data_IF_972511999606
#
_entry.id   IF_972511999606
#
_cell.length_a   1.000
_cell.length_b   1.000
_cell.length_c   1.000
_cell.angle_alpha   90.00
_cell.angle_beta   90.00
_cell.angle_gamma   90.00
#
_symmetry.space_group_name_H-M   'P 1'
#
loop_
_entity.id
_entity.type
_entity.pdbx_description
1 polymer ?
#
# COMPACT_ATOMS: atom_id res chain seq x y z
N UNK A 1 -42.79 -80.35 6.13
CA UNK A 1 -43.83 -80.91 5.90
C UNK A 1 -44.08 -80.12 4.91
N UNK A 2 -44.90 -80.72 4.14
CA UNK A 2 -45.70 -80.09 2.53
C UNK A 2 -45.80 -79.10 2.57
N UNK A 3 -45.39 -78.39 1.30
CA UNK A 3 -46.44 -78.48 -0.16
C UNK A 3 -47.61 -77.81 0.25
N UNK A 4 -47.47 -76.86 -0.89
CA UNK A 4 -48.42 -76.91 -2.14
C UNK A 4 -48.42 -75.39 -3.34
N UNK A 5 -47.84 -75.78 -4.24
CA UNK A 5 -48.66 -74.86 -5.07
C UNK A 5 -49.35 -75.30 -5.84
N UNK A 6 -50.59 -74.73 -6.71
CA UNK A 6 -50.51 -74.12 -7.82
C UNK A 6 -51.02 -73.24 -8.64
N UNK A 7 -51.50 -72.40 -9.34
CA UNK A 7 -51.53 -72.71 -10.82
C UNK A 7 -51.69 -71.16 -11.86
N UNK A 8 -51.56 -71.07 -12.59
CA UNK A 8 -51.32 -70.22 -13.99
C UNK A 8 -52.89 -70.37 -13.92
N UNK A 9 -53.36 -69.11 -14.91
CA UNK A 9 -53.87 -68.52 -15.84
C UNK A 9 -53.51 -67.07 -16.42
N UNK A 10 -53.52 -67.48 -17.52
CA UNK A 10 -52.92 -66.95 -19.13
C UNK A 10 -54.80 -65.79 -19.33
N UNK A 11 -54.23 -64.45 -19.39
CA UNK A 11 -54.75 -63.65 -20.89
C UNK A 11 -54.17 -62.78 -21.12
N UNK A 12 -53.13 -62.46 -21.84
CA UNK A 12 -53.71 -61.92 -23.52
C UNK A 12 -53.69 -60.53 -23.33
N UNK A 13 -52.36 -59.80 -23.91
CA UNK A 13 -52.54 -59.18 -25.40
C UNK A 13 -54.02 -58.06 -25.34
N UNK A 14 -53.10 -56.80 -25.95
CA UNK A 14 -53.33 -55.38 -26.38
C UNK A 14 -53.48 -54.37 -24.95
N UNK A 15 -52.63 -53.54 -24.78
CA UNK A 15 -52.35 -51.76 -24.79
C UNK A 15 -51.10 -52.12 -24.64
N UNK A 16 -50.38 -51.88 -25.75
CA UNK A 16 -48.95 -52.16 -26.38
C UNK A 16 -48.66 -51.25 -27.31
N UNK A 17 -49.58 -50.39 -27.19
CA UNK A 17 -49.02 -48.98 -28.81
C UNK A 17 -49.74 -47.26 -28.52
N UNK A 18 -49.63 -47.16 -27.12
CA UNK A 18 -50.01 -45.21 -27.31
C UNK A 18 -49.08 -44.57 -26.60
N UNK A 19 -47.77 -44.90 -25.79
CA UNK A 19 -47.19 -44.08 -24.85
C UNK A 19 -45.79 -44.43 -25.58
N UNK A 20 -45.78 -43.91 -26.80
CA UNK A 20 -44.47 -44.20 -27.42
C UNK A 20 -44.48 -42.40 -28.13
N UNK A 21 -45.01 -41.66 -28.05
CA UNK A 21 -44.64 -39.91 -28.84
C UNK A 21 -44.78 -38.47 -27.41
N UNK A 22 -44.97 -38.72 -26.14
CA UNK A 22 -44.41 -37.64 -25.25
C UNK A 22 -43.75 -37.50 -24.72
N UNK A 23 -42.12 -38.06 -25.21
CA UNK A 23 -40.97 -38.05 -24.34
C UNK A 23 -39.66 -37.22 -25.28
N UNK A 24 -40.22 -36.76 -26.43
CA UNK A 24 -39.18 -35.90 -26.94
C UNK A 24 -39.47 -34.44 -27.79
N UNK A 25 -39.60 -33.72 -26.40
CA UNK A 25 -39.50 -32.02 -26.30
C UNK A 25 -39.40 -31.89 -25.17
N UNK A 26 -38.54 -32.15 -24.14
CA UNK A 26 -37.88 -31.74 -23.31
C UNK A 26 -36.76 -31.48 -23.13
N UNK A 27 -35.81 -30.63 -24.17
CA UNK A 27 -34.93 -30.09 -23.89
C UNK A 27 -34.41 -29.12 -22.59
N UNK A 28 -34.26 -29.61 -21.55
CA UNK A 28 -33.93 -28.40 -21.00
C UNK A 28 -32.60 -27.83 -21.70
N UNK A 29 -32.90 -26.82 -22.00
CA UNK A 29 -31.38 -25.50 -21.87
C UNK A 29 -31.14 -25.72 -20.57
N UNK A 30 -30.56 -26.14 -20.28
CA UNK A 30 -28.86 -26.07 -19.12
C UNK A 30 -28.45 -24.38 -19.42
N UNK A 31 -28.90 -23.53 -19.59
CA UNK A 31 -28.08 -22.18 -19.40
C UNK A 31 -27.45 -22.47 -18.48
N UNK A 32 -26.06 -22.44 -19.23
CA UNK A 32 -25.29 -22.19 -18.33
C UNK A 32 -24.62 -20.54 -18.05
N UNK A 33 -25.32 -20.66 -16.65
CA UNK A 33 -25.62 -19.26 -16.26
C UNK A 33 -24.11 -19.20 -15.41
N UNK A 34 -23.07 -18.85 -16.74
CA UNK A 34 -21.74 -18.37 -16.27
C UNK A 34 -21.96 -17.35 -15.29
N UNK A 35 -20.90 -18.35 -13.90
CA UNK A 35 -21.10 -17.30 -12.52
C UNK A 35 -20.97 -15.94 -13.12
N UNK A 36 -21.61 -14.63 -12.49
CA UNK A 36 -21.10 -13.51 -13.32
C UNK A 36 -20.17 -13.40 -11.51
N UNK A 37 -19.28 -14.15 -11.02
CA UNK A 37 -18.48 -13.75 -9.61
C UNK A 37 -17.07 -13.74 -10.66
N UNK A 38 -16.96 -14.68 -11.22
CA UNK A 38 -15.78 -14.26 -12.21
C UNK A 38 -15.35 -12.84 -13.19
N UNK A 39 -16.32 -12.37 -12.31
CA UNK A 39 -15.73 -10.93 -13.18
C UNK A 39 -14.73 -10.31 -12.73
N UNK A 40 -13.29 -10.31 -14.07
CA UNK A 40 -12.16 -9.68 -13.84
C UNK A 40 -11.14 -9.31 -12.46
N UNK A 41 -10.79 -10.57 -11.69
CA UNK A 41 -9.74 -10.30 -11.39
C UNK A 41 -9.04 -10.52 -12.50
N UNK A 42 -7.85 -9.13 -11.65
CA UNK A 42 -6.82 -8.47 -12.97
C UNK A 42 -7.42 -7.42 -14.04
N UNK A 43 -7.78 -6.60 -14.17
CA UNK A 43 -8.15 -5.47 -15.13
C UNK A 43 -7.66 -4.23 -14.29
N UNK A 44 -7.10 -3.94 -13.66
CA UNK A 44 -6.68 -2.50 -12.82
C UNK A 44 -5.70 -1.58 -13.94
N UNK A 45 -5.04 -2.43 -14.10
CA UNK A 45 -3.78 -1.97 -15.30
C UNK A 45 -4.57 -2.02 -16.46
N UNK A 46 -5.62 -2.27 -17.10
CA UNK A 46 -6.42 -2.31 -18.48
C UNK A 46 -7.37 -1.11 -17.88
N UNK A 47 -7.82 -0.77 -16.77
CA UNK A 47 -8.41 0.38 -16.87
C UNK A 47 -7.70 1.58 -16.37
N UNK A 48 -6.60 1.60 -15.93
CA UNK A 48 -5.52 2.83 -15.86
C UNK A 48 -5.35 3.04 -17.34
N UNK A 49 -4.86 2.23 -18.09
CA UNK A 49 -4.36 2.43 -19.77
C UNK A 49 -6.12 3.21 -20.11
N UNK A 50 -7.27 2.21 -20.07
CA UNK A 50 -7.94 3.19 -21.41
C UNK A 50 -8.69 4.49 -20.33
N UNK A 51 -8.52 4.90 -19.26
CA UNK A 51 -8.69 6.02 -19.00
C UNK A 51 -7.62 6.87 -19.01
N UNK A 52 -6.35 6.53 -19.17
CA UNK A 52 -5.04 7.60 -19.29
C UNK A 52 -4.14 8.17 -18.32
N UNK A 53 -4.81 7.78 -16.87
CA UNK A 53 -4.49 7.96 -16.12
C UNK A 53 -4.41 7.33 -14.34
N UNK A 54 -3.37 7.46 -13.69
CA UNK A 54 -3.33 6.26 -12.26
C UNK A 54 -3.96 7.39 -11.37
N UNK A 55 -4.83 6.47 -10.44
CA UNK A 55 -5.70 7.25 -9.38
C UNK A 55 -4.70 6.48 -8.13
N UNK A 56 -3.76 7.92 -7.58
CA UNK A 56 -3.21 7.08 -6.72
C UNK A 56 -3.69 7.78 -5.19
N UNK A 57 -4.19 6.84 -4.33
CA UNK A 57 -4.46 7.39 -3.08
C UNK A 57 -3.35 8.02 -2.01
N UNK A 58 -3.42 8.78 -1.49
CA UNK A 58 -2.22 9.89 -0.81
C UNK A 58 -3.33 10.36 0.83
N UNK A 59 -2.23 10.68 1.39
CA UNK A 59 -2.51 11.75 2.64
C UNK A 59 -2.91 12.85 2.34
N UNK A 60 -3.94 13.47 3.16
CA UNK A 60 -4.60 14.93 2.96
C UNK A 60 -2.64 15.78 3.26
N UNK A 61 -2.09 15.37 3.43
CA UNK A 61 -1.04 16.49 3.47
C UNK A 61 0.14 16.30 4.43
N UNK A 62 0.48 14.87 4.43
CA UNK A 62 2.17 14.67 5.45
C UNK A 62 3.37 15.46 4.96
N UNK A 63 3.71 16.05 5.23
CA UNK A 63 5.17 16.49 4.43
C UNK A 63 6.09 15.69 4.56
N UNK A 64 7.16 15.65 3.20
CA UNK A 64 8.02 14.15 3.11
C UNK A 64 7.33 12.72 2.51
N UNK A 65 5.76 12.65 2.21
CA UNK A 65 5.64 11.97 2.17
C UNK A 65 4.33 11.70 0.56
N UNK A 66 3.46 12.99 1.01
CA UNK A 66 2.61 13.37 0.32
C UNK A 66 1.73 14.47 0.75
N UNK A 67 2.19 15.60 0.08
CA UNK A 67 1.73 17.64 0.72
C UNK A 67 1.74 17.82 -1.04
N UNK A 68 0.60 18.71 -0.99
CA UNK A 68 0.26 19.74 -2.06
C UNK A 68 0.79 20.70 -1.33
N UNK A 69 1.89 21.32 -2.61
CA UNK A 69 2.14 22.90 -2.38
C UNK A 69 0.97 23.70 -2.86
N UNK A 70 0.94 24.97 -2.63
CA UNK A 70 0.50 26.30 -2.86
C UNK A 70 -0.15 26.57 -4.59
N UNK A 71 1.25 25.92 -5.55
CA UNK A 71 0.88 25.43 -6.83
C UNK A 71 0.15 24.34 -7.34
N UNK A 72 0.01 23.85 -6.17
CA UNK A 72 -0.87 22.42 -6.54
C UNK A 72 -0.27 21.27 -7.09
N UNK A 73 1.16 21.48 -7.01
CA UNK A 73 1.75 20.08 -7.46
C UNK A 73 2.19 19.26 -5.84
N UNK A 74 2.12 18.08 -6.06
CA UNK A 74 2.43 17.09 -5.18
C UNK A 74 3.71 16.77 -5.02
N UNK A 75 4.36 16.80 -4.04
CA UNK A 75 5.49 15.94 -3.83
C UNK A 75 5.64 15.18 -2.39
N UNK A 76 6.74 14.50 -2.41
CA UNK A 76 6.72 13.31 -1.15
C UNK A 76 7.28 12.14 -1.80
N UNK A 77 7.46 10.82 -0.60
CA UNK A 77 8.25 9.90 -0.86
C UNK A 77 7.21 9.22 -1.55
N UNK A 78 6.02 8.96 -1.02
CA UNK A 78 4.44 8.29 -1.45
C UNK A 78 3.88 9.22 -2.70
N UNK A 79 4.29 10.78 -3.33
CA UNK A 79 3.78 10.77 -4.33
C UNK A 79 4.98 10.37 -5.59
N UNK A 80 5.80 10.61 -5.34
CA UNK A 80 7.01 9.95 -6.42
C UNK A 80 7.03 8.56 -6.18
N UNK A 81 6.39 7.57 -5.80
CA UNK A 81 5.86 6.43 -5.90
C UNK A 81 4.96 5.95 -7.12
N UNK A 82 3.91 7.02 -6.38
CA UNK A 82 2.33 6.63 -7.45
C UNK A 82 3.25 7.48 -8.81
N UNK A 83 3.90 8.45 -8.96
CA UNK A 83 4.49 8.87 -10.43
C UNK A 83 5.57 7.49 -11.05
N UNK A 84 6.05 6.57 -10.52
CA UNK A 84 6.94 5.49 -10.86
C UNK A 84 5.90 4.45 -11.09
N UNK A 85 4.77 4.31 -11.00
CA UNK A 85 3.59 3.60 -11.37
C UNK A 85 3.09 3.92 -12.11
N UNK A 86 2.45 5.29 -12.59
CA UNK A 86 2.26 6.12 -13.62
C UNK A 86 3.24 5.97 -15.02
N UNK A 87 4.63 6.01 -14.66
CA UNK A 87 5.63 5.76 -15.82
C UNK A 87 5.84 4.48 -16.23
N UNK A 88 5.73 3.41 -14.92
CA UNK A 88 5.62 2.20 -15.61
C UNK A 88 4.02 1.89 -16.74
N UNK A 89 3.31 2.13 -15.97
CA UNK A 89 1.79 1.44 -16.34
C UNK A 89 1.49 2.42 -17.76
N UNK A 90 1.54 3.44 -17.92
CA UNK A 90 1.34 4.57 -18.90
C UNK A 90 2.52 5.69 -19.73
N UNK A 91 3.66 5.04 -19.44
CA UNK A 91 4.66 5.41 -19.97
C UNK A 91 5.54 7.12 -19.82
N UNK A 92 4.14 7.82 -18.82
CA UNK A 92 4.68 9.04 -18.07
C UNK A 92 4.28 9.29 -17.06
N UNK A 93 5.12 9.40 -16.32
CA UNK A 93 4.87 9.71 -14.21
C UNK A 93 3.70 10.55 -13.42
N UNK A 94 3.87 11.79 -15.17
CA UNK A 94 2.59 13.30 -15.06
C UNK A 94 1.45 12.61 -14.70
N UNK A 95 1.36 10.87 -15.54
CA UNK A 95 -0.26 10.71 -15.77
C UNK A 95 -0.72 10.29 -14.65
N UNK A 96 -0.64 10.91 -13.33
CA UNK A 96 -1.29 10.83 -11.77
C UNK A 96 -2.39 11.77 -11.12
N UNK A 97 -3.66 11.14 -11.00
CA UNK A 97 -4.45 11.77 -10.21
C UNK A 97 -4.29 11.47 -9.04
N UNK A 98 -3.89 12.59 -8.08
CA UNK A 98 -4.16 12.24 -6.44
C UNK A 98 -5.37 12.89 -5.72
N UNK A 99 -5.21 11.26 -5.13
CA UNK A 99 -6.64 11.48 -4.20
C UNK A 99 -6.38 11.80 -2.76
N UNK A 100 -6.39 13.01 -2.16
CA UNK A 100 -6.58 12.81 -0.83
C UNK A 100 -7.23 11.99 -0.03
N UNK A 101 -6.96 11.60 1.14
CA UNK A 101 -7.83 10.58 2.21
C UNK A 101 -7.00 10.58 3.54
N UNK A 102 -8.18 10.77 4.18
CA UNK A 102 -8.15 10.31 5.63
C UNK A 102 -7.34 8.86 6.13
N UNK A 103 -7.25 8.73 7.24
CA UNK A 103 -6.75 7.40 7.40
C UNK A 103 -7.59 5.89 7.32
N UNK A 104 -9.10 6.74 7.92
CA UNK A 104 -10.37 5.58 8.01
C UNK A 104 -10.45 5.78 7.02
N UNK A 105 -10.46 6.27 5.58
CA UNK A 105 -10.99 6.20 4.24
C UNK A 105 -10.06 5.32 3.12
N UNK A 106 -8.95 5.43 3.71
CA UNK A 106 -8.39 4.77 2.73
C UNK A 106 -8.13 3.59 1.86
N UNK A 107 -8.90 2.30 3.17
CA UNK A 107 -9.47 0.73 2.33
C UNK A 107 -10.59 1.11 1.54
N UNK A 108 -11.73 1.52 2.27
CA UNK A 108 -12.44 1.82 1.55
C UNK A 108 -12.71 2.46 0.22
N UNK A 109 -12.10 3.22 0.01
CA UNK A 109 -11.66 3.97 -1.76
C UNK A 109 -11.09 2.93 -2.33
N UNK A 110 -9.83 2.08 -1.89
CA UNK A 110 -9.03 1.34 -2.57
C UNK A 110 -10.12 0.55 -2.80
N UNK A 111 -10.89 -0.53 -2.16
CA UNK A 111 -11.80 -1.80 -2.55
C UNK A 111 -12.96 -1.40 -3.51
N UNK A 112 -13.39 -0.05 -3.21
CA UNK A 112 -14.90 0.14 -3.82
C UNK A 112 -13.69 1.01 -5.02
N UNK A 113 -12.95 0.82 -5.46
CA UNK A 113 -12.16 1.09 -6.62
C UNK A 113 -12.00 2.76 -7.22
N UNK A 114 -12.27 3.18 -6.14
CA UNK A 114 -12.32 5.06 -6.21
C UNK A 114 -10.50 5.41 -6.45
N UNK A 115 -9.70 4.32 -5.97
CA UNK A 115 -8.51 4.17 -6.22
C UNK A 115 -7.55 3.13 -7.17
N UNK A 116 -6.71 3.62 -7.69
CA UNK A 116 -6.04 1.94 -8.25
C UNK A 116 -4.45 1.47 -7.59
N UNK A 117 -4.20 2.58 -6.82
CA UNK A 117 -2.91 1.85 -5.92
C UNK A 117 -3.26 3.23 -4.75
N UNK A 118 -2.73 2.54 -2.99
CA UNK A 118 -2.81 3.25 -1.88
C UNK A 118 -1.22 3.59 -1.87
N UNK A 119 -1.09 4.78 -1.85
CA UNK A 119 0.86 5.28 -0.92
C UNK A 119 0.76 6.24 -0.48
N UNK A 120 0.23 5.80 0.94
CA UNK A 120 -0.38 6.68 2.23
C UNK A 120 0.34 6.09 3.48
N UNK A 121 1.30 6.19 3.61
CA UNK A 121 2.05 5.99 5.01
C UNK A 121 1.26 4.37 5.48
N UNK A 122 1.12 3.38 5.10
CA UNK A 122 0.44 2.34 5.34
C UNK A 122 0.73 1.10 5.73
N UNK A 123 0.81 0.98 7.06
CA UNK A 123 1.47 -0.43 7.85
C UNK A 123 0.95 -1.60 7.08
N UNK A 124 1.74 -2.23 7.06
CA UNK A 124 1.65 -3.36 6.50
C UNK A 124 1.41 -4.30 7.75
N UNK A 125 0.23 -4.99 7.82
CA UNK A 125 -0.15 -5.90 9.08
C UNK A 125 -0.90 -6.87 8.32
N UNK A 126 -0.96 -8.54 8.81
CA UNK A 126 -1.66 -9.96 9.24
C UNK A 126 -2.95 -9.06 8.79
N UNK A 127 -3.44 -8.42 9.97
CA UNK A 127 -5.15 -7.92 10.20
C UNK A 127 -5.80 -7.17 8.79
N UNK A 128 -4.75 -6.51 8.41
CA UNK A 128 -5.11 -5.74 7.10
C UNK A 128 -4.73 -6.11 5.98
N UNK A 129 -4.17 -7.18 5.80
CA UNK A 129 -3.82 -8.15 4.21
C UNK A 129 -5.00 -9.33 4.20
N UNK A 130 -5.00 -9.79 5.30
CA UNK A 130 -6.23 -11.16 5.53
C UNK A 130 -7.39 -10.55 5.47
N UNK A 131 -8.09 -9.92 6.33
CA UNK A 131 -9.23 -9.03 6.68
C UNK A 131 -9.66 -8.10 5.99
N UNK A 132 -8.69 -7.07 4.64
CA UNK A 132 -9.70 -6.41 4.23
C UNK A 132 -9.15 -6.62 2.99
N UNK A 133 -9.25 -7.66 2.75
CA UNK A 133 -9.23 -7.83 0.95
C UNK A 133 -7.75 -7.37 0.09
N UNK A 134 -7.30 -7.06 0.30
CA UNK A 134 -6.21 -6.23 0.15
C UNK A 134 -4.52 -6.81 -0.03
N UNK A 135 -3.63 -6.59 -0.64
CA UNK A 135 -2.33 -6.97 -1.23
C UNK A 135 -1.53 -5.87 -0.88
N UNK A 136 -0.38 -5.83 -0.28
CA UNK A 136 0.69 -4.65 -0.07
C UNK A 136 1.87 -5.53 -1.12
N UNK A 137 2.59 -4.42 -1.42
CA UNK A 137 3.28 -4.68 -2.86
C UNK A 137 5.29 -4.44 -2.55
N UNK A 138 5.30 -4.33 -1.07
CA UNK A 138 6.45 -4.20 -0.56
C UNK A 138 6.66 -3.64 0.45
N UNK A 139 7.51 -2.66 1.46
CA UNK A 139 7.90 -2.21 2.36
C UNK A 139 8.56 -0.91 1.07
N UNK A 140 7.73 0.12 1.39
CA UNK A 140 8.23 1.57 0.40
C UNK A 140 9.23 2.22 1.92
N UNK A 141 8.97 2.40 3.20
CA UNK A 141 9.92 3.17 4.03
C UNK A 141 9.64 1.94 5.54
N UNK A 142 10.41 1.63 6.40
CA UNK A 142 10.39 1.52 7.30
C UNK A 142 10.49 2.34 8.64
N UNK A 143 9.50 2.10 9.60
CA UNK A 143 9.23 2.95 10.42
C UNK A 143 9.07 2.37 11.85
N UNK A 144 8.64 2.93 12.80
CA UNK A 144 8.42 2.57 14.44
C UNK A 144 7.29 3.66 14.84
N UNK A 145 6.44 3.51 15.97
CA UNK A 145 5.72 4.66 16.81
C UNK A 145 6.00 5.03 17.67
N UNK A 146 5.90 6.40 17.10
CA UNK A 146 7.10 7.09 18.44
C UNK A 146 6.13 8.39 19.24
N UNK A 147 6.64 9.33 19.95
CA UNK A 147 6.12 10.40 20.84
C UNK A 147 6.79 11.61 20.59
N UNK A 148 5.68 12.51 20.43
CA UNK A 148 6.87 13.75 20.52
C UNK A 148 5.73 14.38 21.43
N UNK A 149 6.56 15.23 22.10
CA UNK A 149 6.23 15.85 23.54
C UNK A 149 6.90 17.51 23.41
N UNK A 150 6.43 18.82 24.30
CA UNK A 150 7.01 19.92 24.19
C UNK A 150 8.44 19.84 24.93
N UNK A 151 8.87 20.27 24.16
CA UNK A 151 10.86 20.23 24.72
C UNK A 151 10.82 20.96 26.45
N UNK A 152 9.85 22.11 26.85
CA UNK A 152 9.51 22.71 27.82
C UNK A 152 9.28 21.97 28.97
N UNK A 153 8.43 20.55 28.39
CA UNK A 153 7.74 19.65 29.33
C UNK A 153 8.83 18.71 30.40
N UNK A 154 9.94 18.58 29.76
CA UNK A 154 11.26 17.81 30.64
C UNK A 154 10.74 16.81 30.40
N UNK A 155 9.70 15.72 29.59
CA UNK A 155 9.39 14.59 29.32
C UNK A 155 10.48 14.05 28.76
N UNK A 156 11.50 12.96 28.98
CA UNK A 156 12.41 12.13 27.96
C UNK A 156 12.37 11.17 27.78
N UNK A 157 10.79 10.43 28.38
CA UNK A 157 10.99 8.36 28.50
C UNK A 157 9.17 8.84 28.22
N UNK A 158 9.26 7.29 27.65
CA UNK A 158 7.44 7.23 27.33
C UNK A 158 7.00 7.30 29.25
N UNK A 159 7.44 6.69 29.92
CA UNK A 159 7.25 6.06 30.90
C UNK A 159 6.53 7.60 31.92
N UNK A 160 7.27 8.12 31.56
CA UNK A 160 6.58 10.12 32.29
C UNK A 160 5.44 9.88 31.39
N UNK A 161 4.92 9.69 30.78
CA UNK A 161 3.53 9.73 30.15
C UNK A 161 2.56 9.13 31.07
N UNK A 162 2.95 8.51 32.11
CA UNK A 162 1.42 7.67 32.63
C UNK A 162 0.74 8.70 33.20
N UNK A 163 -0.56 8.04 33.28
CA UNK A 163 -1.95 8.85 32.62
C UNK A 163 -1.94 9.72 31.96
N UNK A 164 -1.43 10.43 30.97
CA UNK A 164 -1.36 11.41 30.43
C UNK A 164 -2.08 10.99 29.00
N UNK A 165 -2.88 12.32 28.85
CA UNK A 165 -4.01 12.44 27.21
C UNK A 165 -2.57 12.25 26.60
N UNK A 166 -2.55 11.36 25.65
CA UNK A 166 -1.97 11.54 24.27
C UNK A 166 -3.07 11.60 22.77
N UNK A 167 -2.64 12.41 21.92
CA UNK A 167 -3.29 12.69 20.20
C UNK A 167 -3.16 11.67 19.49
N UNK A 168 -3.92 11.27 19.10
CA UNK A 168 -3.89 10.13 17.95
C UNK A 168 -4.49 10.54 16.82
N UNK A 169 -4.11 9.67 15.57
CA UNK A 169 -5.01 9.89 14.02
C UNK A 169 -6.05 9.06 14.27
N UNK A 170 -7.34 8.54 13.90
CA UNK A 170 -8.37 7.85 13.67
C UNK A 170 -8.09 6.74 12.55
N UNK A 171 -8.24 5.68 13.09
CA UNK A 171 -7.88 4.57 11.86
C UNK A 171 -6.60 4.07 11.56
N UNK A 172 -5.78 4.71 12.49
CA UNK A 172 -4.10 3.81 12.14
C UNK A 172 -3.64 2.90 12.79
N UNK A 173 -2.66 1.97 12.72
CA UNK A 173 -2.43 1.42 13.86
C UNK A 173 -1.57 2.23 14.93
N UNK A 174 -1.34 3.42 15.08
CA UNK A 174 -0.90 4.32 16.24
C UNK A 174 -2.33 4.15 17.52
N UNK A 175 -3.40 3.65 16.71
CA UNK A 175 -4.56 3.83 17.91
C UNK A 175 -4.17 3.17 18.41
N UNK A 176 -4.61 1.55 17.61
CA UNK A 176 -4.36 0.46 18.56
C UNK A 176 -3.78 0.13 19.23
N UNK A 177 -2.38 0.11 18.56
CA UNK A 177 -1.33 -0.47 19.46
C UNK A 177 -1.10 0.58 20.63
N UNK A 178 -0.96 1.94 20.66
CA UNK A 178 -0.85 2.86 21.79
C UNK A 178 -2.10 2.28 22.83
N UNK A 179 -3.46 2.06 22.61
CA UNK A 179 -4.45 1.20 23.45
C UNK A 179 -3.54 -0.29 24.09
N UNK A 180 -3.33 -0.96 23.21
CA UNK A 180 -2.38 -2.28 23.80
C UNK A 180 -1.15 -2.07 25.28
N UNK A 181 -0.67 -1.29 24.33
CA UNK A 181 0.65 -0.72 25.38
C UNK A 181 0.39 -0.13 26.42
N UNK A 182 -0.18 0.50 26.13
CA UNK A 182 -0.39 1.73 27.31
C UNK A 182 -1.57 0.33 28.90
N UNK A 183 -2.12 -0.61 28.04
CA UNK A 183 -2.73 -1.54 29.40
C UNK A 183 -1.17 -2.51 29.56
N UNK A 184 -0.91 -3.09 28.66
CA UNK A 184 0.51 -3.88 28.88
C UNK A 184 1.33 -3.57 29.74
N UNK A 185 1.48 -1.94 29.99
CA UNK A 185 2.69 -1.60 30.90
C UNK A 185 2.17 -0.99 32.03
N UNK A 186 0.78 -0.66 32.18
CA UNK A 186 -0.18 -0.26 33.20
C UNK A 186 0.32 1.35 33.36
N UNK A 187 0.68 2.19 31.84
CA UNK A 187 1.09 3.18 31.80
C UNK A 187 -0.39 4.23 32.08
N UNK A 188 -1.45 3.70 31.76
CA UNK A 188 -2.98 4.29 31.76
C UNK A 188 -3.16 5.74 31.11
N UNK A 189 -2.53 5.32 29.74
CA UNK A 189 -2.79 6.64 28.94
C UNK A 189 -4.03 6.68 28.29
N UNK A 190 -4.60 7.71 28.07
CA UNK A 190 -5.90 8.18 27.64
C UNK A 190 -5.38 8.74 25.94
N UNK A 191 -5.66 7.85 25.08
CA UNK A 191 -6.23 8.16 23.75
C UNK A 191 -6.89 9.06 23.59
N UNK A 192 -6.57 10.51 22.90
CA UNK A 192 -7.73 11.68 22.37
C UNK A 192 -7.70 11.19 20.60
N UNK A 193 -8.71 10.70 20.57
CA UNK A 193 -8.85 10.37 18.77
C UNK A 193 -9.17 11.29 18.18
N UNK A 194 -8.46 11.73 17.02
CA UNK A 194 -8.81 13.06 16.02
C UNK A 194 -8.98 12.49 14.48
N UNK A 195 -9.91 13.03 13.78
CA UNK A 195 -10.04 12.48 12.29
C UNK A 195 -8.97 12.35 11.23
N UNK A 196 -8.26 13.38 11.70
CA UNK A 196 -6.94 13.74 10.69
C UNK A 196 -5.58 13.43 11.39
N UNK A 197 -4.42 13.65 11.00
CA UNK A 197 -3.27 13.67 11.34
C UNK A 197 -2.80 15.46 11.89
N UNK A 198 -4.14 16.50 10.70
CA UNK A 198 -3.57 17.79 10.83
C UNK A 198 -4.45 18.36 12.17
N UNK A 199 -5.52 17.62 12.64
CA UNK A 199 -6.09 17.94 13.61
C UNK A 199 -5.62 17.43 15.03
N UNK A 200 -4.75 16.30 14.85
CA UNK A 200 -4.32 15.62 15.81
C UNK A 200 -3.44 16.36 16.44
N UNK A 201 -2.09 17.36 15.19
CA UNK A 201 -1.12 18.16 15.18
C UNK A 201 -2.34 19.33 16.00
N UNK A 202 -2.96 20.35 15.44
CA UNK A 202 -3.44 21.23 15.84
C UNK A 202 -3.68 21.36 17.74
N UNK A 203 -4.79 19.78 17.99
CA UNK A 203 -4.80 19.61 19.61
C UNK A 203 -3.92 19.35 20.01
N UNK A 204 -2.67 18.85 19.73
CA UNK A 204 -1.53 18.85 21.03
C UNK A 204 -0.66 19.68 20.53
N UNK A 205 -0.44 20.97 19.51
CA UNK A 205 -0.15 22.17 19.77
C UNK A 205 -1.21 22.83 20.83
N UNK A 206 -2.42 22.63 20.67
CA UNK A 206 -2.74 23.58 21.64
C UNK A 206 -3.10 22.95 23.36
N UNK A 207 -2.12 22.43 23.44
CA UNK A 207 -2.10 21.85 24.85
C UNK A 207 -3.15 20.86 25.60
N UNK A 208 -3.92 20.57 24.18
CA UNK A 208 -5.18 19.52 25.02
C UNK A 208 -4.81 18.17 24.79
N UNK A 209 -3.05 17.59 24.45
CA UNK A 209 -2.55 16.36 25.01
C UNK A 209 -1.06 17.15 25.55
N UNK A 210 -0.52 15.45 26.49
CA UNK A 210 0.97 16.00 26.71
C UNK A 210 1.47 15.86 25.60
N UNK A 211 1.70 14.69 24.89
CA UNK A 211 2.17 14.11 23.88
C UNK A 211 0.96 14.02 22.39
N UNK A 212 1.54 13.58 21.43
CA UNK A 212 0.99 13.42 20.47
C UNK A 212 1.69 11.83 19.80
N UNK A 213 1.37 10.70 19.39
CA UNK A 213 1.66 9.67 18.76
C UNK A 213 1.55 9.42 17.24
N UNK A 214 2.45 8.76 16.78
CA UNK A 214 2.43 8.27 15.67
C UNK A 214 3.68 7.69 14.54
N UNK A 215 3.61 7.40 13.82
CA UNK A 215 5.07 6.82 12.77
C UNK A 215 5.99 8.24 13.29
N UNK A 216 7.15 7.71 13.53
CA UNK A 216 8.49 8.91 14.11
C UNK A 216 8.66 9.49 12.98
N UNK A 217 8.85 9.03 12.27
CA UNK A 217 9.23 10.17 10.48
C UNK A 217 8.17 11.26 10.14
N UNK A 218 6.59 10.85 10.42
CA UNK A 218 5.51 11.41 10.03
C UNK A 218 5.70 12.82 11.40
N UNK A 219 5.78 12.28 12.63
CA UNK A 219 6.28 13.18 13.93
C UNK A 219 7.48 14.34 13.62
N UNK A 220 7.98 13.90 12.99
CA UNK A 220 9.83 14.52 12.58
C UNK A 220 9.47 15.59 11.64
N UNK A 221 8.04 15.43 10.49
CA UNK A 221 7.75 16.29 9.51
C UNK A 221 6.27 16.81 10.40
N UNK A 222 5.77 16.79 10.83
CA UNK A 222 5.30 17.76 11.35
C UNK A 222 5.78 18.49 12.63
N UNK A 223 6.94 18.17 13.34
CA UNK A 223 7.86 18.97 14.27
C UNK A 223 8.05 20.19 13.44
N UNK A 224 8.91 19.97 12.27
CA UNK A 224 9.01 20.69 11.12
C UNK A 224 8.37 22.14 10.85
N UNK A 225 7.21 22.11 11.09
CA UNK A 225 5.76 23.06 10.51
C UNK A 225 5.25 23.42 11.69
N UNK A 226 5.74 23.01 13.07
CA UNK A 226 5.50 23.54 14.62
C UNK A 226 4.79 24.64 15.08
N UNK A 227 4.35 25.32 16.07
CA UNK A 227 3.88 26.56 16.09
C UNK A 227 5.92 26.94 17.35
N UNK A 228 6.45 27.78 16.85
CA UNK A 228 7.45 28.14 17.59
C UNK A 228 8.98 27.57 17.13
N UNK A 229 8.97 26.47 15.82
CA UNK A 229 9.87 25.83 15.33
C UNK A 229 10.23 24.63 15.43
N UNK A 230 11.02 23.69 15.32
CA UNK A 230 11.15 22.73 15.58
C UNK A 230 11.96 22.28 16.67
N UNK A 231 12.54 23.18 17.28
CA UNK A 231 12.84 23.05 18.49
C UNK A 231 12.47 22.97 19.96
N UNK A 232 10.53 23.57 19.70
CA UNK A 232 9.93 23.62 20.68
C UNK A 232 9.26 22.41 21.49
N UNK A 233 9.81 21.11 20.21
CA UNK A 233 9.20 19.88 20.12
C UNK A 233 10.15 18.79 20.18
N UNK A 234 10.09 17.84 21.09
CA UNK A 234 11.23 16.68 20.66
C UNK A 234 10.27 15.53 20.90
N UNK A 235 11.24 14.75 19.85
CA UNK A 235 10.76 13.30 19.78
C UNK A 235 10.98 12.38 20.79
N UNK A 236 10.44 11.50 21.51
CA UNK A 236 11.10 10.64 22.62
C UNK A 236 12.22 9.35 21.49
N UNK A 237 13.08 9.15 22.45
CA UNK A 237 13.91 7.63 21.68
C UNK A 237 12.94 6.57 21.34
N UNK A 238 11.99 6.14 21.92
CA UNK A 238 11.25 4.91 22.69
C UNK A 238 10.37 4.71 21.20
N UNK A 239 10.03 3.95 20.90
CA UNK A 239 9.37 2.66 19.68
C UNK A 239 8.91 2.21 20.03
N UNK A 240 7.36 1.97 20.10
CA UNK A 240 6.41 0.60 21.02
C UNK A 240 6.35 0.00 19.81
N UNK A 241 6.72 0.31 17.93
CA UNK A 241 5.76 -1.33 17.47
C UNK A 241 7.06 -0.91 15.75
N UNK A 242 7.05 -2.08 15.39
CA UNK A 242 7.65 -1.70 13.93
C UNK A 242 6.55 -1.38 12.71
N UNK A 243 6.78 -0.32 12.09
CA UNK A 243 5.90 -0.13 11.28
C UNK A 243 5.70 -0.07 9.59
N UNK A 244 5.87 -0.97 9.10
CA UNK A 244 6.49 -1.46 7.70
C UNK A 244 5.26 -0.52 6.49
N UNK A 245 6.08 0.80 6.29
CA UNK A 245 4.79 1.29 5.25
C UNK A 245 4.97 1.07 4.10
N UNK A 246 3.96 0.77 3.11
CA UNK A 246 3.70 -0.30 2.12
C UNK A 246 2.54 0.36 0.92
N UNK A 247 2.75 0.54 -0.05
CA UNK A 247 1.72 0.35 -1.22
C UNK A 247 0.78 -0.60 -0.96
N UNK A 248 -0.41 -0.25 -1.31
CA UNK A 248 -1.32 -1.32 -1.23
C UNK A 248 -2.28 -1.01 -2.69
N UNK A 249 -2.68 -2.64 -2.72
CA UNK A 249 -3.31 -3.02 -4.28
C UNK A 249 -4.61 -3.42 -3.78
N UNK A 250 -6.12 -3.65 -4.26
CA UNK A 250 -7.02 -4.80 -4.55
C UNK A 250 -6.50 -6.21 -4.30
N UNK A 251 -7.11 -7.28 -2.94
CA UNK A 251 -6.64 -8.16 -3.46
C UNK A 251 -6.99 -8.81 -5.07
N UNK A 252 -6.94 -9.89 -5.39
CA UNK A 252 -7.69 -11.01 -6.65
C UNK A 252 -7.07 -9.96 -8.08
N UNK A 253 -6.22 -9.48 -7.80
CA UNK A 253 -5.14 -8.70 -8.85
C UNK A 253 -3.96 -8.73 -8.81
N UNK A 254 -3.59 -9.94 -9.19
CA UNK A 254 -2.06 -10.06 -9.00
C UNK A 254 -1.19 -9.55 -9.94
N UNK A 255 -1.69 -9.20 -11.19
CA UNK A 255 -0.77 -9.04 -12.69
C UNK A 255 -0.07 -7.58 -11.73
N UNK A 256 -1.31 -6.98 -11.18
CA UNK A 256 -0.76 -5.43 -11.13
C UNK A 256 -0.62 -5.38 -9.76
N UNK A 257 -1.04 -6.21 -8.78
CA UNK A 257 0.34 -6.64 -7.56
C UNK A 257 1.66 -6.68 -8.11
N UNK A 258 1.95 -7.55 -9.17
CA UNK A 258 3.31 -7.58 -9.49
C UNK A 258 3.68 -6.38 -10.25
N UNK A 259 3.31 -5.77 -10.90
CA UNK A 259 3.57 -4.36 -11.39
C UNK A 259 3.88 -3.38 -10.35
N UNK A 260 3.46 -2.89 -9.57
CA UNK A 260 3.64 -2.59 -8.42
C UNK A 260 4.45 -2.36 -7.93
N UNK A 261 4.58 -3.94 -7.52
CA UNK A 261 5.96 -4.66 -6.26
C UNK A 261 7.15 -4.40 -7.43
N UNK A 262 7.11 -4.64 -8.52
CA UNK A 262 8.33 -4.96 -9.31
C UNK A 262 8.92 -3.06 -9.85
N UNK A 263 7.65 -2.30 -9.65
CA UNK A 263 8.26 -0.42 -9.48
C UNK A 263 9.01 -0.49 -8.36
N UNK A 264 8.44 -0.79 -7.44
CA UNK A 264 9.17 -0.25 -6.18
C UNK A 264 10.81 -0.95 -5.92
N UNK A 265 11.19 -2.43 -6.47
CA UNK A 265 12.38 -3.40 -6.40
C UNK A 265 12.96 -2.46 -7.70
N UNK A 266 12.36 -1.72 -9.26
CA UNK A 266 13.32 -1.06 -9.52
C UNK A 266 13.80 -0.27 -9.11
N UNK A 267 12.96 0.71 -8.40
CA UNK A 267 13.45 1.94 -7.99
C UNK A 267 14.88 1.48 -6.53
N UNK A 268 14.54 0.50 -5.81
CA UNK A 268 15.97 -0.23 -4.91
C UNK A 268 16.71 -0.85 -5.99
N UNK A 269 16.54 -1.56 -6.48
CA UNK A 269 17.74 -1.87 -7.78
C UNK A 269 18.72 -0.97 -8.33
N UNK A 270 17.64 -0.10 -8.73
CA UNK A 270 18.73 1.14 -9.53
C UNK A 270 19.49 1.91 -8.56
N UNK A 271 19.28 2.13 -7.80
CA UNK A 271 19.63 2.36 -6.22
C UNK A 271 21.03 1.81 -6.05
N UNK A 272 21.27 0.37 -5.95
CA UNK A 272 22.37 -0.99 -5.34
C UNK A 272 23.09 -0.93 -6.79
N UNK A 273 22.71 -0.48 -8.10
CA UNK A 273 23.16 -0.55 -9.08
C UNK A 273 24.09 0.95 -9.67
N UNK A 274 23.89 1.52 -8.61
CA UNK A 274 23.55 2.93 -8.83
C UNK A 274 23.36 3.94 -10.56
N UNK A 275 22.57 3.54 -10.59
CA UNK A 275 21.38 3.94 -11.33
C UNK A 275 20.42 5.12 -10.78
N UNK A 276 20.60 6.29 -11.66
CA UNK A 276 20.10 7.57 -11.12
C UNK A 276 19.25 7.90 -12.54
N UNK A 277 18.14 8.99 -11.94
CA UNK A 277 17.35 10.03 -12.92
C UNK A 277 18.60 10.28 -13.92
N UNK A 278 19.61 11.21 -13.75
CA UNK A 278 20.75 11.56 -14.61
C UNK A 278 21.59 10.73 -15.71
N UNK A 279 21.90 9.62 -15.55
CA UNK A 279 22.46 8.33 -16.03
C UNK A 279 21.81 7.10 -16.76
N UNK A 280 20.53 6.91 -16.12
CA UNK A 280 19.66 5.83 -15.98
C UNK A 280 19.62 5.58 -17.50
N UNK A 281 19.50 6.25 -18.69
CA UNK A 281 19.70 5.68 -20.56
C UNK A 281 20.28 5.05 -21.09
N UNK A 282 22.13 6.06 -20.28
CA UNK A 282 23.36 5.67 -20.77
C UNK A 282 23.52 4.26 -19.66
N UNK A 283 23.45 4.02 -18.78
CA UNK A 283 23.62 2.89 -17.90
C UNK A 283 23.24 1.92 -18.17
N UNK A 284 21.90 1.97 -18.49
CA UNK A 284 20.98 0.84 -19.12
C UNK A 284 21.26 0.09 -20.47
N UNK A 285 21.74 1.22 -20.95
CA UNK A 285 22.46 0.44 -22.31
C UNK A 285 24.08 0.33 -22.23
N UNK A 286 24.66 0.37 -20.89
CA UNK A 286 25.68 -0.72 -21.02
C UNK A 286 25.57 -2.07 -20.97
N UNK A 287 26.06 -2.63 -21.68
CA UNK A 287 25.97 -4.25 -21.93
C UNK A 287 26.81 -4.88 -20.78
N UNK A 288 27.88 -4.34 -20.29
CA UNK A 288 28.25 -4.56 -18.68
C UNK A 288 27.31 -4.72 -17.57
N UNK A 289 26.04 -4.02 -17.96
CA UNK A 289 25.15 -4.37 -16.74
C UNK A 289 24.37 -5.25 -17.22
N UNK A 290 24.74 -6.20 -17.98
CA UNK A 290 23.61 -7.99 -18.18
C UNK A 290 22.63 -8.35 -17.44
N UNK A 291 22.62 -8.45 -16.04
CA UNK A 291 21.58 -8.52 -15.08
C UNK A 291 21.25 -7.27 -14.38
N UNK A 292 20.94 -6.06 -14.98
CA UNK A 292 20.65 -5.18 -14.27
C UNK A 292 18.87 -5.13 -14.48
N UNK A 293 18.47 -3.69 -14.85
CA UNK A 293 17.01 -3.21 -14.86
C UNK A 293 16.40 -3.89 -15.81
N UNK A 294 16.78 -4.99 -17.17
CA UNK A 294 16.14 -5.19 -18.46
C UNK A 294 15.29 -6.37 -17.34
N UNK A 295 14.14 -5.93 -18.17
CA UNK A 295 12.87 -7.06 -18.18
C UNK A 295 13.14 -7.37 -19.72
N UNK A 296 13.16 -8.83 -20.15
CA UNK A 296 12.95 -8.92 -21.40
C UNK A 296 11.55 -8.59 -22.04
N UNK A 297 11.42 -8.55 -23.36
CA UNK A 297 10.19 -8.26 -23.95
C UNK A 297 8.60 -9.27 -23.78
N UNK A 298 9.21 -10.24 -23.57
CA UNK A 298 8.53 -11.31 -22.90
C UNK A 298 7.62 -11.06 -21.70
N UNK A 299 8.60 -10.66 -20.57
CA UNK A 299 8.21 -10.12 -18.96
C UNK A 299 7.32 -9.30 -19.15
N UNK A 300 8.03 -8.04 -19.73
CA UNK A 300 7.45 -7.10 -19.95
C UNK A 300 6.01 -7.09 -20.36
N UNK A 301 5.96 -7.91 -21.36
CA UNK A 301 4.76 -8.29 -22.22
C UNK A 301 3.31 -9.12 -21.21
N UNK A 302 4.43 -10.03 -20.49
CA UNK A 302 3.56 -10.28 -19.30
C UNK A 302 2.63 -9.65 -18.04
N UNK A 303 3.72 -8.63 -17.53
CA UNK A 303 3.04 -7.39 -17.21
C UNK A 303 2.15 -6.39 -17.56
N UNK A 304 2.17 -6.65 -19.17
CA UNK A 304 1.13 -5.74 -19.51
C UNK A 304 1.91 -4.38 -19.97
N UNK A 305 3.40 -4.43 -20.28
CA UNK A 305 3.98 -3.01 -20.31
C UNK A 305 5.02 -3.52 -21.48
N UNK A 306 6.00 -2.85 -21.81
CA UNK A 306 6.96 -2.96 -22.63
C UNK A 306 8.40 -3.02 -22.46
N UNK A 307 9.41 -3.20 -22.62
CA UNK A 307 10.67 -3.12 -22.17
C UNK A 307 11.67 -2.11 -21.52
N UNK A 308 10.68 -1.25 -21.92
CA UNK A 308 11.49 0.33 -21.55
C UNK A 308 11.01 0.86 -19.90
N UNK A 309 9.59 -0.17 -19.42
CA UNK A 309 9.11 0.54 -18.09
C UNK A 309 9.58 0.60 -17.36
N UNK A 310 11.38 -0.11 -17.02
CA UNK A 310 12.20 0.08 -15.80
C UNK A 310 12.87 1.62 -15.84
N UNK A 311 13.03 1.47 -17.03
CA UNK A 311 13.93 2.91 -17.94
C UNK A 311 12.91 4.20 -17.35
N UNK A 312 12.01 4.30 -17.84
CA UNK A 312 10.97 5.02 -17.37
C UNK A 312 10.48 5.29 -16.12
N UNK A 313 10.35 4.51 -15.43
CA UNK A 313 10.57 4.49 -13.77
C UNK A 313 11.62 5.49 -13.38
N UNK A 314 12.69 4.81 -13.38
CA UNK A 314 13.89 5.57 -12.95
C UNK A 314 14.02 7.28 -13.70
N UNK A 315 14.03 6.99 -14.71
CA UNK A 315 14.14 8.77 -15.82
C UNK A 315 13.20 9.61 -14.92
N UNK A 316 11.83 8.65 -14.50
CA UNK A 316 10.75 9.51 -13.93
C UNK A 316 10.88 10.29 -12.44
N UNK A 317 11.73 9.26 -11.86
CA UNK A 317 11.43 10.14 -10.16
C UNK A 317 12.94 9.81 -9.54
N UNK A 318 14.12 9.35 -10.45
CA UNK A 318 15.17 8.22 -9.60
C UNK A 318 14.95 7.25 -9.18
N UNK A 319 16.33 6.83 -8.76
CA UNK A 319 16.21 6.09 -7.72
C UNK A 319 15.58 5.87 -6.46
N UNK A 320 15.98 4.96 -5.09
CA UNK A 320 14.92 4.96 -4.05
C UNK A 320 16.28 5.58 -3.56
N UNK A 321 17.20 5.92 -3.16
CA UNK A 321 17.78 6.81 -2.62
C UNK A 321 17.66 8.68 -2.99
N UNK A 322 18.19 8.90 -4.50
CA UNK A 322 17.37 10.15 -4.93
C UNK A 322 16.09 10.33 -4.20
N UNK A 323 14.84 9.66 -4.36
CA UNK A 323 13.54 10.25 -3.50
C UNK A 323 13.43 10.31 -1.78
N UNK A 324 14.38 9.43 -1.53
CA UNK A 324 14.58 9.79 -0.02
C UNK A 324 15.20 10.54 0.15
N UNK A 325 16.17 11.25 -0.59
CA UNK A 325 17.13 12.30 0.26
C UNK A 325 16.55 13.52 -0.48
N UNK A 326 15.39 14.00 -1.19
CA UNK A 326 15.30 14.87 -1.76
C UNK A 326 13.70 15.24 -1.02
N UNK A 327 13.03 14.31 -0.49
CA UNK A 327 11.77 13.99 0.37
C UNK A 327 12.22 14.17 1.77
N UNK A 328 13.09 13.26 2.42
CA UNK A 328 12.82 13.42 3.72
C UNK A 328 14.58 13.22 4.17
N UNK A 329 15.26 12.80 4.01
CA UNK A 329 16.77 12.94 3.68
C UNK A 329 17.39 14.54 4.30
N UNK A 330 18.81 14.32 3.94
CA UNK A 330 19.72 15.59 4.05
C UNK A 330 19.35 17.02 2.87
N UNK A 331 18.53 16.35 1.84
CA UNK A 331 18.26 16.94 0.42
C UNK A 331 16.71 17.82 1.34
N UNK A 332 16.30 17.27 1.76
CA UNK A 332 14.84 18.01 2.54
C UNK A 332 14.92 18.89 3.88
N UNK A 333 13.73 19.52 4.39
CA UNK A 333 14.30 20.23 5.82
C UNK A 333 13.92 19.53 6.68
N UNK A 334 13.77 17.79 6.39
CA UNK A 334 13.53 16.66 7.74
C UNK A 334 14.67 16.82 8.11
N UNK A 335 15.84 16.47 7.10
CA UNK A 335 17.11 15.81 7.74
C UNK A 335 17.33 14.20 8.19
N UNK A 336 16.06 13.66 7.71
CA UNK A 336 15.82 12.20 8.31
C UNK A 336 17.61 11.67 7.59
N UNK A 337 18.40 10.43 8.88
CA UNK A 337 18.75 9.35 8.44
C UNK A 337 18.08 8.62 7.57
N UNK A 338 18.96 7.75 7.03
CA UNK A 338 18.15 6.21 6.56
C UNK A 338 17.87 5.24 7.51
N UNK A 339 18.47 4.98 8.16
CA UNK A 339 18.45 3.64 9.05
C UNK A 339 18.18 2.51 8.14
N UNK A 340 16.76 1.78 9.00
CA UNK A 340 16.70 0.37 8.53
C UNK A 340 16.34 1.10 6.88
N UNK A 341 16.03 2.44 6.23
CA UNK A 341 15.42 2.49 4.88
C UNK A 341 17.24 2.57 4.16
N UNK A 342 18.42 2.43 4.53
CA UNK A 342 19.38 2.09 3.63
C UNK A 342 19.52 0.81 2.81
N UNK A 343 20.61 0.65 1.82
CA UNK A 343 20.84 -0.40 1.21
C UNK A 343 21.09 -1.43 2.19
N UNK A 344 20.92 -2.52 2.16
CA UNK A 344 21.02 -3.99 2.76
C UNK A 344 22.58 -4.00 3.01
N UNK A 345 23.52 -3.62 2.00
CA UNK A 345 24.73 -3.62 1.76
C UNK A 345 25.02 -2.70 2.74
N UNK A 346 24.95 -1.37 3.14
CA UNK A 346 24.65 -0.22 4.06
C UNK A 346 24.18 -0.74 5.48
N UNK A 347 23.65 -1.88 5.76
CA UNK A 347 22.91 -2.07 6.54
C UNK A 347 21.51 -2.30 7.32
N UNK A 348 21.00 -1.51 6.09
CA UNK A 348 19.53 -1.37 5.70
C UNK A 348 18.64 -3.10 5.40
N UNK A 349 17.45 -2.56 5.45
CA UNK A 349 16.35 -3.83 4.95
C UNK A 349 15.96 -3.40 3.46
N UNK A 350 16.37 -2.06 2.71
CA UNK A 350 16.11 -2.04 1.41
C UNK A 350 17.12 -2.94 0.17
N UNK A 351 16.35 -4.03 -0.42
CA UNK A 351 16.73 -5.28 -0.85
C UNK A 351 15.70 -5.71 -1.95
N UNK A 352 16.32 -5.73 -3.40
CA UNK A 352 15.73 -6.22 -4.45
C UNK A 352 15.64 -7.52 -4.72
N UNK A 353 15.10 -8.32 -5.16
CA UNK A 353 15.15 -9.35 -5.63
C UNK A 353 15.67 -8.97 -7.36
N UNK A 354 16.53 -10.12 -7.76
CA UNK A 354 16.84 -10.16 -9.13
C UNK A 354 15.90 -9.97 -9.94
N UNK A 355 16.45 -9.44 -10.98
CA UNK A 355 15.62 -9.19 -12.40
C UNK A 355 15.22 -10.18 -13.30
N UNK A 356 15.98 -11.67 -12.79
CA UNK A 356 16.13 -13.06 -13.60
C UNK A 356 15.14 -13.96 -13.10
#
# INVERSE_FOLDING_TARGET
>A
MRSLAPAMSRSTTHIARAIAWILASAGVWVAAAGDPLYAAAGDTLAKVKTRGTLRCGVSEGIAGFSRKDPSGRWSGLDADFCRAVAAAALGDGNKVTFVPLRASARFPALRGGTIDVLARNTTWTLAREAGLQVRFAGVLFYDGQGFMVPAKSRVKSLAKLKGATVCVEKGTTTEEILEHHSKATSLGIKTLVLDSLLEAAKAFFASRCKAMSGDAATLATVRVDAPGGAQAFVILPERISKEPLAPVVRAQDEDWLTLVRWVLNVLVAAEELGITSQNARKRMADPSLERGLHATEEVSRALGTDGDWPLRVVESVGNYGEMFERNLGQGSPFKLERGLNAQWTQGGLMYSPPFR
#
